data_IF_716809995318
#
_entry.id   IF_716809995318
#
_cell.length_a   1.000
_cell.length_b   1.000
_cell.length_c   1.000
_cell.angle_alpha   90.00
_cell.angle_beta   90.00
_cell.angle_gamma   90.00
#
_symmetry.space_group_name_H-M   'P 1'
#
loop_
_entity.id
_entity.type
_entity.pdbx_description
1 polymer ?
#
# COMPACT_ATOMS: atom_id res chain seq x y z
N UNK A 1 46.67 -89.99 -10.65
CA UNK A 1 45.29 -89.53 -10.72
C UNK A 1 45.22 -88.86 -9.68
N UNK A 2 45.65 -87.39 -10.76
CA UNK A 2 45.98 -85.74 -9.41
C UNK A 2 45.19 -85.09 -10.68
N UNK A 3 45.11 -85.15 -11.64
CA UNK A 3 44.57 -83.56 -12.76
C UNK A 3 43.31 -83.38 -12.77
N UNK A 4 42.45 -83.61 -12.24
CA UNK A 4 40.81 -83.65 -11.70
C UNK A 4 40.60 -82.12 -11.10
N UNK A 5 41.01 -81.65 -10.20
CA UNK A 5 41.24 -80.95 -9.19
C UNK A 5 41.73 -79.11 -9.48
N UNK A 6 42.45 -79.50 -10.20
CA UNK A 6 43.01 -78.47 -10.70
C UNK A 6 42.56 -77.80 -12.56
N UNK A 7 41.38 -79.03 -13.57
CA UNK A 7 41.11 -78.38 -13.99
C UNK A 7 39.62 -77.71 -13.37
N UNK A 8 38.77 -78.54 -12.48
CA UNK A 8 37.87 -77.66 -12.10
C UNK A 8 38.21 -76.14 -11.94
N UNK A 9 38.67 -76.39 -11.20
CA UNK A 9 39.28 -74.94 -10.35
C UNK A 9 39.70 -73.67 -11.45
N UNK A 10 39.92 -74.59 -12.97
CA UNK A 10 40.08 -73.61 -14.32
C UNK A 10 38.69 -73.03 -14.67
N UNK A 11 37.98 -74.09 -14.32
CA UNK A 11 36.43 -74.19 -15.14
C UNK A 11 35.78 -72.64 -14.42
N UNK A 12 36.45 -73.22 -13.14
CA UNK A 12 35.31 -71.53 -12.14
C UNK A 12 36.06 -70.27 -11.90
N UNK A 13 37.27 -70.49 -12.67
CA UNK A 13 37.90 -69.45 -12.64
C UNK A 13 37.11 -68.36 -13.93
N UNK A 14 36.66 -69.38 -15.42
CA UNK A 14 36.54 -68.94 -16.39
C UNK A 14 35.04 -68.27 -16.17
N UNK A 15 34.44 -69.11 -15.60
CA UNK A 15 32.81 -68.92 -15.38
C UNK A 15 32.70 -67.53 -14.47
N UNK A 16 33.40 -67.39 -13.42
CA UNK A 16 33.86 -65.85 -12.96
C UNK A 16 33.90 -64.72 -13.38
N UNK A 17 35.21 -64.85 -14.89
CA UNK A 17 35.19 -63.77 -15.69
C UNK A 17 33.96 -63.33 -16.49
N UNK A 18 33.57 -64.66 -16.84
CA UNK A 18 32.22 -64.38 -17.64
C UNK A 18 31.41 -63.74 -17.07
N UNK A 19 30.88 -63.64 -15.77
CA UNK A 19 30.03 -63.24 -14.55
C UNK A 19 30.32 -61.66 -15.16
N UNK A 20 31.65 -61.62 -14.72
CA UNK A 20 32.11 -60.14 -14.77
C UNK A 20 32.22 -59.20 -16.05
N UNK A 21 32.31 -59.53 -16.91
CA UNK A 21 32.39 -59.53 -18.57
C UNK A 21 30.65 -59.22 -18.77
N UNK A 22 29.68 -59.68 -18.12
CA UNK A 22 28.36 -59.59 -18.56
C UNK A 22 28.07 -58.11 -17.36
N UNK A 23 28.61 -58.20 -16.42
CA UNK A 23 28.02 -56.92 -15.59
C UNK A 23 28.88 -55.93 -15.76
N UNK A 24 29.82 -55.94 -16.25
CA UNK A 24 30.50 -54.49 -16.90
C UNK A 24 30.12 -54.14 -18.59
N UNK A 25 29.36 -55.50 -19.07
CA UNK A 25 28.35 -54.86 -20.38
C UNK A 25 27.74 -54.50 -20.07
N UNK A 26 26.53 -54.75 -18.92
CA UNK A 26 25.41 -54.33 -18.29
C UNK A 26 25.36 -53.13 -17.67
N UNK A 27 26.35 -52.66 -16.49
CA UNK A 27 27.09 -51.23 -16.56
C UNK A 27 27.19 -50.47 -17.47
N UNK A 28 27.83 -50.50 -18.44
CA UNK A 28 28.10 -49.57 -19.89
C UNK A 28 26.77 -49.72 -20.67
N UNK A 29 25.64 -50.66 -20.65
CA UNK A 29 24.65 -50.23 -21.23
C UNK A 29 23.84 -49.34 -20.49
N UNK A 30 23.84 -49.78 -19.40
CA UNK A 30 23.10 -48.64 -18.16
C UNK A 30 23.66 -47.23 -17.74
N UNK A 31 24.32 -47.03 -18.28
CA UNK A 31 25.47 -45.54 -18.29
C UNK A 31 24.87 -44.83 -19.73
N UNK A 32 25.17 -45.79 -20.67
CA UNK A 32 24.85 -44.84 -21.93
C UNK A 32 23.28 -44.85 -22.21
N UNK A 33 22.34 -45.40 -21.14
CA UNK A 33 20.48 -45.36 -21.32
C UNK A 33 20.35 -44.05 -20.56
N UNK A 34 21.05 -44.00 -19.75
CA UNK A 34 21.55 -43.03 -18.07
C UNK A 34 21.75 -41.51 -19.09
N UNK A 35 22.70 -41.59 -20.05
CA UNK A 35 23.36 -40.57 -20.59
C UNK A 35 22.24 -39.81 -21.65
N UNK A 36 21.64 -40.91 -22.62
CA UNK A 36 20.24 -41.03 -23.35
C UNK A 36 19.23 -40.32 -22.75
N UNK A 37 18.62 -40.72 -21.88
CA UNK A 37 17.97 -40.59 -21.14
C UNK A 37 18.01 -38.26 -20.31
N UNK A 38 19.47 -38.62 -20.00
CA UNK A 38 19.83 -36.94 -19.61
C UNK A 38 19.60 -35.98 -20.30
N UNK A 39 20.38 -36.21 -21.90
CA UNK A 39 20.40 -35.59 -22.89
C UNK A 39 18.75 -35.14 -23.81
N UNK A 40 17.92 -36.43 -23.58
CA UNK A 40 16.47 -35.73 -23.97
C UNK A 40 16.07 -35.23 -22.73
N UNK A 41 16.07 -35.10 -21.60
CA UNK A 41 15.57 -34.07 -21.14
C UNK A 41 16.18 -32.83 -20.81
N UNK A 42 17.46 -32.66 -21.08
CA UNK A 42 18.04 -31.28 -21.51
C UNK A 42 17.33 -30.86 -22.54
N UNK A 43 17.34 -31.78 -23.52
CA UNK A 43 16.68 -31.19 -24.97
C UNK A 43 15.23 -30.38 -24.18
N UNK A 44 14.26 -30.94 -23.83
CA UNK A 44 13.58 -30.26 -23.22
C UNK A 44 13.02 -29.38 -22.81
N UNK A 45 14.02 -29.46 -21.58
CA UNK A 45 14.10 -27.85 -20.64
C UNK A 45 14.49 -27.09 -21.48
N UNK A 46 15.66 -27.12 -22.72
CA UNK A 46 15.21 -26.06 -23.25
C UNK A 46 14.25 -25.51 -24.21
N UNK A 47 13.78 -26.49 -25.17
CA UNK A 47 12.38 -26.09 -25.50
C UNK A 47 11.41 -24.85 -25.18
N UNK A 48 11.04 -25.91 -23.66
CA UNK A 48 10.39 -25.21 -22.59
C UNK A 48 10.87 -24.09 -22.50
N UNK A 49 12.51 -23.49 -22.21
CA UNK A 49 12.99 -22.37 -22.01
C UNK A 49 12.95 -21.39 -23.07
N UNK A 50 12.86 -21.80 -24.06
CA UNK A 50 12.98 -21.18 -25.58
C UNK A 50 11.43 -20.31 -25.47
N UNK A 51 10.19 -21.39 -25.30
CA UNK A 51 8.99 -20.92 -25.24
C UNK A 51 8.38 -20.07 -24.05
N UNK A 52 9.22 -20.26 -23.10
CA UNK A 52 9.00 -19.01 -21.78
C UNK A 52 9.45 -17.30 -22.05
N UNK A 53 10.85 -17.43 -22.98
CA UNK A 53 10.99 -16.31 -23.30
C UNK A 53 10.66 -15.84 -24.74
N UNK A 54 10.00 -16.46 -25.56
CA UNK A 54 8.78 -16.02 -26.33
C UNK A 54 7.50 -15.32 -25.68
N UNK A 55 6.82 -16.01 -24.76
CA UNK A 55 6.38 -15.66 -24.10
C UNK A 55 5.89 -14.65 -23.27
N UNK A 56 7.25 -14.25 -22.62
CA UNK A 56 7.60 -13.07 -21.71
C UNK A 56 7.90 -11.77 -22.82
N UNK A 57 9.05 -11.91 -24.57
CA UNK A 57 8.73 -11.06 -25.06
C UNK A 57 7.36 -10.48 -25.82
N UNK A 58 6.68 -11.46 -25.61
CA UNK A 58 5.17 -10.76 -26.25
C UNK A 58 3.85 -9.87 -25.09
N UNK A 59 4.37 -10.72 -24.02
CA UNK A 59 3.86 -9.72 -22.50
C UNK A 59 4.20 -8.57 -22.70
N UNK A 60 6.00 -8.53 -22.42
CA UNK A 60 6.27 -7.11 -22.20
C UNK A 60 5.83 -6.18 -23.60
N UNK A 61 6.13 -6.74 -24.94
CA UNK A 61 5.15 -5.88 -26.16
C UNK A 61 4.02 -5.48 -25.76
N UNK A 62 2.99 -5.85 -25.49
CA UNK A 62 1.82 -6.24 -25.34
C UNK A 62 1.49 -5.09 -23.96
N UNK A 63 2.47 -5.04 -23.00
CA UNK A 63 2.45 -4.09 -21.99
C UNK A 63 2.64 -2.57 -22.38
N UNK A 64 3.48 -2.37 -23.03
CA UNK A 64 4.19 -1.41 -24.10
C UNK A 64 3.38 -0.38 -24.75
N UNK A 65 2.17 -1.42 -25.87
CA UNK A 65 1.06 -0.75 -26.34
C UNK A 65 0.45 -0.51 -25.20
N UNK A 66 -0.22 -1.08 -24.23
CA UNK A 66 -0.79 -0.52 -23.76
C UNK A 66 -0.64 0.89 -22.87
N UNK A 67 0.18 0.63 -22.49
CA UNK A 67 0.83 2.16 -21.71
C UNK A 67 1.09 3.13 -22.62
N UNK A 68 1.33 2.70 -23.84
CA UNK A 68 1.31 4.11 -25.19
C UNK A 68 -0.21 4.40 -25.35
N UNK A 69 -1.13 3.57 -25.58
CA UNK A 69 -2.76 3.69 -25.34
C UNK A 69 -3.09 4.58 -24.14
N UNK A 70 -2.96 4.45 -22.97
CA UNK A 70 -3.33 4.91 -21.70
C UNK A 70 -2.63 6.61 -21.87
N UNK A 71 -1.46 6.43 -22.08
CA UNK A 71 -0.38 7.37 -22.14
C UNK A 71 -1.02 8.65 -23.18
N UNK A 72 -1.45 7.91 -24.38
CA UNK A 72 -2.43 8.70 -25.21
C UNK A 72 -3.86 9.93 -24.38
N UNK A 73 -4.76 8.77 -24.19
CA UNK A 73 -5.99 8.91 -23.68
C UNK A 73 -5.87 10.20 -22.65
N UNK A 74 -4.53 9.82 -21.90
CA UNK A 74 -4.55 10.88 -20.54
C UNK A 74 -4.31 12.69 -21.49
N UNK A 75 -3.54 11.94 -22.22
CA UNK A 75 -2.88 13.12 -22.66
C UNK A 75 -4.63 13.75 -23.86
N UNK A 76 -4.92 13.60 -24.43
CA UNK A 76 -6.24 14.18 -25.10
C UNK A 76 -7.55 14.16 -24.79
N UNK A 77 -7.57 14.06 -22.70
CA UNK A 77 -8.48 14.13 -21.62
C UNK A 77 -8.08 15.13 -20.80
N UNK A 78 -6.38 15.39 -21.00
CA UNK A 78 -6.17 16.53 -20.51
C UNK A 78 -6.29 18.20 -21.09
N UNK A 79 -5.63 17.80 -22.30
CA UNK A 79 -6.10 18.65 -23.40
C UNK A 79 -7.33 19.46 -23.75
N UNK A 80 -8.14 18.40 -23.64
CA UNK A 80 -9.99 18.60 -23.61
C UNK A 80 -10.27 19.44 -22.62
N UNK A 81 -10.03 18.86 -20.71
CA UNK A 81 -10.14 19.74 -20.24
C UNK A 81 -9.52 20.91 -19.79
N UNK A 82 -8.11 21.19 -20.24
CA UNK A 82 -7.35 22.76 -20.69
C UNK A 82 -8.09 23.09 -21.11
N UNK A 83 -8.82 22.77 -22.59
CA UNK A 83 -9.46 23.95 -23.24
C UNK A 83 -10.72 24.09 -22.92
N UNK A 84 -11.91 23.16 -22.12
CA UNK A 84 -12.65 23.54 -21.35
C UNK A 84 -12.98 24.74 -20.08
N UNK A 85 -11.72 24.14 -19.73
CA UNK A 85 -11.22 25.36 -18.59
C UNK A 85 -10.86 26.71 -18.59
N UNK A 86 -10.43 26.87 -20.22
CA UNK A 86 -10.26 28.52 -20.46
C UNK A 86 -11.41 28.90 -21.18
N UNK A 87 -12.30 28.36 -22.02
CA UNK A 87 -13.52 28.41 -22.00
C UNK A 87 -14.76 28.97 -21.59
N UNK A 88 -14.32 28.02 -19.96
CA UNK A 88 -15.35 28.75 -18.55
C UNK A 88 -14.82 30.09 -18.54
N UNK A 89 -13.34 29.85 -17.80
CA UNK A 89 -12.44 31.22 -17.91
C UNK A 89 -13.17 32.53 -18.52
N UNK A 90 -12.94 32.48 -19.68
CA UNK A 90 -13.68 33.08 -20.52
C UNK A 90 -15.01 33.81 -20.63
N UNK A 91 -15.58 33.33 -20.36
CA UNK A 91 -17.18 33.09 -19.85
C UNK A 91 -17.54 33.93 -18.13
N UNK A 92 -16.29 33.73 -17.61
CA UNK A 92 -16.82 34.32 -16.47
C UNK A 92 -16.26 35.61 -16.29
N UNK A 93 -15.18 36.01 -17.10
CA UNK A 93 -14.60 37.05 -17.35
C UNK A 93 -15.48 38.25 -17.51
N UNK A 94 -16.15 37.68 -18.94
CA UNK A 94 -17.53 37.69 -19.51
C UNK A 94 -18.36 38.85 -18.79
N UNK A 95 -19.26 37.84 -17.72
CA UNK A 95 -20.09 38.17 -17.46
C UNK A 95 -19.88 38.71 -15.69
N UNK A 96 -18.59 39.09 -15.20
CA UNK A 96 -17.87 40.37 -14.32
C UNK A 96 -18.12 41.38 -15.11
N UNK A 97 -17.25 41.51 -15.83
CA UNK A 97 -17.63 42.92 -16.82
C UNK A 97 -18.76 42.60 -17.20
N UNK A 98 -19.61 42.29 -17.15
CA UNK A 98 -21.44 43.03 -17.11
C UNK A 98 -21.92 43.04 -15.86
N UNK A 99 -21.74 42.60 -14.68
CA UNK A 99 -21.85 42.77 -13.58
C UNK A 99 -21.10 44.24 -12.99
N UNK A 100 -20.06 44.49 -12.94
CA UNK A 100 -19.46 45.41 -13.29
C UNK A 100 -19.78 46.75 -13.61
N UNK A 101 -20.34 46.89 -14.89
CA UNK A 101 -21.05 47.94 -15.70
C UNK A 101 -22.50 48.11 -15.15
N UNK A 102 -23.38 47.05 -15.04
CA UNK A 102 -24.74 47.24 -14.35
C UNK A 102 -24.45 47.51 -12.92
N UNK A 103 -23.19 47.83 -11.78
CA UNK A 103 -22.97 48.13 -10.92
C UNK A 103 -22.64 49.82 -11.11
N UNK A 104 -22.09 50.01 -11.77
CA UNK A 104 -21.81 51.76 -12.38
C UNK A 104 -23.42 52.17 -12.13
N UNK A 105 -23.98 51.75 -13.27
CA UNK A 105 -25.38 52.02 -13.51
C UNK A 105 -26.37 52.40 -12.49
N UNK A 106 -26.04 51.43 -11.55
CA UNK A 106 -26.88 51.65 -10.23
C UNK A 106 -26.52 52.49 -9.30
N UNK A 107 -24.82 52.78 -9.22
CA UNK A 107 -24.40 53.92 -8.59
C UNK A 107 -24.53 55.52 -8.67
N UNK A 108 -25.03 55.57 -10.35
CA UNK A 108 -25.36 56.83 -10.37
C UNK A 108 -27.02 56.94 -10.43
N UNK A 109 -27.86 55.79 -9.57
CA UNK A 109 -29.10 56.30 -9.50
C UNK A 109 -29.13 56.89 -8.16
N UNK A 110 -29.69 58.65 -7.77
CA UNK A 110 -30.04 58.82 -6.60
C UNK A 110 -31.26 57.90 -6.08
N UNK A 111 -30.85 57.50 -4.32
CA UNK A 111 -31.31 57.22 -3.32
C UNK A 111 -32.34 58.39 -2.84
N UNK A 112 -33.89 58.28 -3.65
CA UNK A 112 -34.83 59.05 -3.50
C UNK A 112 -35.60 58.45 -2.53
N UNK A 113 -34.93 58.02 -1.33
CA UNK A 113 -36.15 58.21 -0.11
C UNK A 113 -37.55 58.87 -0.59
N UNK A 114 -38.49 58.39 -0.76
CA UNK A 114 -39.88 58.64 -0.52
C UNK A 114 -39.88 59.04 1.16
N UNK A 115 -39.62 60.51 1.76
CA UNK A 115 -39.73 60.52 2.80
C UNK A 115 -40.91 60.18 3.46
N UNK A 116 -40.76 58.57 4.41
CA UNK A 116 -42.10 58.04 5.37
C UNK A 116 -42.22 59.01 6.20
N UNK A 117 -43.52 59.86 6.35
CA UNK A 117 -43.99 60.25 7.59
C UNK A 117 -44.28 59.67 8.84
N UNK A 118 -44.35 58.02 8.88
CA UNK A 118 -44.99 57.06 9.96
C UNK A 118 -44.31 56.93 10.56
N UNK A 119 -43.03 57.12 10.13
CA UNK A 119 -41.76 56.47 11.08
C UNK A 119 -41.19 58.00 12.16
N UNK A 120 -41.76 59.04 12.32
CA UNK A 120 -41.97 60.15 12.95
C UNK A 120 -42.37 60.09 14.02
N UNK A 121 -43.84 59.40 13.96
CA UNK A 121 -44.59 59.07 14.74
C UNK A 121 -43.97 57.94 16.20
N UNK A 122 -43.76 56.91 15.57
CA UNK A 122 -43.57 55.93 16.58
C UNK A 122 -41.93 56.22 17.29
N UNK A 123 -41.37 57.09 17.44
CA UNK A 123 -40.12 57.88 18.17
C UNK A 123 -40.43 58.67 19.52
N UNK A 124 -41.98 58.95 19.39
CA UNK A 124 -42.59 60.23 20.72
C UNK A 124 -43.24 59.35 21.38
N UNK A 125 -43.54 58.13 21.51
CA UNK A 125 -44.23 57.26 22.43
C UNK A 125 -43.42 56.58 23.75
N UNK A 126 -41.77 56.66 23.74
CA UNK A 126 -40.90 56.51 24.53
C UNK A 126 -40.91 57.36 25.61
N UNK A 127 -41.63 57.79 26.22
CA UNK A 127 -41.61 58.73 27.32
C UNK A 127 -42.07 57.30 28.28
N UNK A 128 -41.29 57.58 29.52
CA UNK A 128 -41.86 56.45 30.43
C UNK A 128 -42.69 57.08 31.43
N UNK A 129 -43.95 56.72 31.27
CA UNK A 129 -45.65 56.70 32.26
C UNK A 129 -45.50 55.54 32.81
N UNK A 130 -45.12 55.75 34.19
CA UNK A 130 -45.33 54.41 35.52
C UNK A 130 -47.37 54.41 35.18
N UNK A 131 -47.72 53.22 34.87
CA UNK A 131 -48.87 52.93 34.86
C UNK A 131 -49.29 51.77 34.35
N UNK A 132 -50.40 50.94 35.17
CA UNK A 132 -50.08 49.16 35.02
C UNK A 132 -51.84 49.02 34.37
N UNK A 133 -51.57 47.75 34.13
CA UNK A 133 -52.83 46.48 33.91
C UNK A 133 -53.23 46.23 32.37
N UNK A 134 -52.88 44.91 32.34
CA UNK A 134 -54.05 44.47 31.79
C UNK A 134 -53.99 43.52 30.37
N UNK A 135 -53.88 42.63 30.03
CA UNK A 135 -54.29 41.97 28.83
C UNK A 135 -54.44 42.01 27.41
N UNK A 136 -53.24 41.58 26.42
CA UNK A 136 -53.53 40.31 25.74
C UNK A 136 -52.73 39.71 25.37
N UNK A 137 -52.83 38.66 25.38
CA UNK A 137 -51.59 37.02 24.97
C UNK A 137 -51.78 36.61 23.89
N UNK A 138 -52.55 37.52 22.45
CA UNK A 138 -52.43 36.90 21.39
C UNK A 138 -51.58 37.31 20.36
N UNK A 139 -51.78 39.22 20.18
CA UNK A 139 -51.20 39.64 19.52
C UNK A 139 -49.83 40.03 19.56
N UNK A 140 -49.46 39.32 20.83
CA UNK A 140 -47.77 39.00 20.85
C UNK A 140 -47.08 38.34 20.35
N UNK A 141 -47.90 37.05 19.78
CA UNK A 141 -47.38 36.20 18.98
C UNK A 141 -46.75 36.75 17.53
N UNK A 142 -47.75 37.67 16.74
CA UNK A 142 -47.63 37.94 15.64
C UNK A 142 -46.67 38.85 15.50
N UNK A 143 -46.21 39.89 16.47
CA UNK A 143 -45.10 41.08 16.95
C UNK A 143 -44.17 40.29 16.87
N UNK A 144 -43.90 39.03 18.20
CA UNK A 144 -42.56 38.52 18.41
C UNK A 144 -42.39 37.56 16.81
N UNK A 145 -43.00 36.99 16.16
CA UNK A 145 -42.36 36.37 14.83
C UNK A 145 -42.58 37.59 13.70
N UNK A 146 -43.33 38.64 13.59
CA UNK A 146 -42.75 39.65 12.93
C UNK A 146 -40.99 40.34 13.51
N UNK A 147 -41.23 40.23 14.16
CA UNK A 147 -39.49 40.85 15.01
C UNK A 147 -38.26 39.74 14.54
N UNK A 148 -39.30 38.38 14.60
CA UNK A 148 -38.14 36.76 14.49
C UNK A 148 -37.58 37.02 12.88
N UNK A 149 -38.78 37.09 12.18
CA UNK A 149 -38.80 37.69 10.54
C UNK A 149 -38.16 38.39 10.07
N UNK A 150 -37.97 39.50 11.09
CA UNK A 150 -37.37 41.00 10.42
C UNK A 150 -35.99 41.06 11.03
N UNK A 151 -35.48 40.35 12.44
CA UNK A 151 -34.24 40.25 12.56
C UNK A 151 -33.78 38.57 11.68
N UNK A 152 -34.14 37.58 11.24
CA UNK A 152 -33.81 36.52 10.42
C UNK A 152 -33.59 37.37 8.82
N UNK A 153 -34.47 38.23 8.46
CA UNK A 153 -34.16 38.58 7.03
C UNK A 153 -33.07 39.87 7.07
N UNK A 154 -33.12 40.20 8.30
CA UNK A 154 -31.84 40.83 8.34
C UNK A 154 -30.45 40.83 8.81
N UNK A 155 -29.91 39.95 10.12
CA UNK A 155 -29.24 39.28 10.64
C UNK A 155 -29.06 37.79 10.20
N UNK A 156 -29.69 37.06 9.31
CA UNK A 156 -29.34 35.84 8.73
C UNK A 156 -28.75 35.66 7.93
N UNK A 157 -27.70 36.68 7.09
CA UNK A 157 -27.07 36.67 6.47
C UNK A 157 -26.57 35.37 5.70
N UNK A 158 -27.42 35.70 4.33
CA UNK A 158 -27.08 34.38 3.03
C UNK A 158 -25.73 34.48 3.09
N UNK A 159 -24.79 35.78 2.95
CA UNK A 159 -23.51 35.45 2.69
C UNK A 159 -22.83 34.91 3.72
N UNK A 160 -23.00 35.03 5.15
CA UNK A 160 -22.61 34.12 6.01
C UNK A 160 -22.22 32.92 5.86
N UNK A 161 -23.55 31.90 5.22
CA UNK A 161 -23.51 31.13 5.56
C UNK A 161 -22.92 30.36 3.52
N UNK A 162 -22.82 30.98 2.72
CA UNK A 162 -22.07 30.89 1.64
C UNK A 162 -20.37 30.63 1.92
N UNK A 163 -20.24 31.90 2.77
CA UNK A 163 -18.94 32.27 3.52
C UNK A 163 -18.47 30.47 4.03
N UNK A 164 -19.18 29.45 5.43
CA UNK A 164 -18.92 28.44 5.47
C UNK A 164 -19.20 27.82 4.68
N UNK A 165 -20.46 27.54 3.72
CA UNK A 165 -19.57 26.12 2.62
C UNK A 165 -18.49 26.50 2.07
N UNK A 166 -18.04 27.94 1.37
CA UNK A 166 -16.13 27.89 0.77
C UNK A 166 -15.79 27.25 2.00
N UNK A 167 -15.40 27.77 3.31
CA UNK A 167 -14.52 27.11 4.29
C UNK A 167 -14.34 26.01 4.58
N UNK A 168 -15.36 24.93 4.11
CA UNK A 168 -15.29 23.58 3.94
C UNK A 168 -15.19 23.16 2.93
N UNK A 169 -15.35 24.09 1.57
CA UNK A 169 -14.69 23.17 0.36
C UNK A 169 -13.53 23.57 0.19
N UNK A 170 -12.86 24.34 0.73
CA UNK A 170 -11.20 24.27 1.12
C UNK A 170 -10.54 24.11 2.04
N UNK A 171 -11.17 23.63 2.76
CA UNK A 171 -10.91 22.75 4.08
C UNK A 171 -9.93 21.62 3.74
N UNK A 172 -8.64 21.84 4.26
CA UNK A 172 -7.85 20.65 4.55
C UNK A 172 -6.84 20.94 5.64
N UNK A 173 -7.36 19.16 6.37
CA UNK A 173 -5.83 19.09 7.49
C UNK A 173 -4.48 19.65 7.34
N UNK A 174 -4.66 20.65 8.45
CA UNK A 174 -2.98 21.01 8.89
C UNK A 174 -1.78 20.37 9.07
N UNK A 175 -0.94 20.13 8.78
CA UNK A 175 0.35 19.59 9.67
C UNK A 175 0.45 19.84 11.15
N UNK A 176 0.16 18.36 11.56
CA UNK A 176 0.28 18.19 13.08
C UNK A 176 -1.41 18.09 13.49
N UNK A 177 -2.42 18.69 12.88
CA UNK A 177 -3.60 18.94 13.37
C UNK A 177 -4.09 17.25 13.11
N UNK A 178 -4.53 16.59 14.56
CA UNK A 178 -5.21 15.39 14.82
C UNK A 178 -6.87 15.39 13.90
N UNK A 179 -7.05 14.20 13.54
CA UNK A 179 -8.30 14.06 12.95
C UNK A 179 -9.20 14.32 13.65
N UNK A 180 -9.45 14.22 14.80
CA UNK A 180 -10.52 14.89 15.85
C UNK A 180 -10.44 16.03 15.78
N UNK A 181 -9.52 16.83 15.78
CA UNK A 181 -9.62 18.43 15.70
C UNK A 181 -10.50 19.20 14.48
N UNK A 182 -9.70 18.59 13.45
CA UNK A 182 -10.34 18.32 11.55
C UNK A 182 -11.84 17.61 11.81
N UNK A 183 -12.40 16.60 12.64
CA UNK A 183 -14.11 16.14 12.44
C UNK A 183 -14.60 17.38 13.31
N UNK A 184 -14.18 17.69 14.96
CA UNK A 184 -15.08 18.92 15.67
C UNK A 184 -14.98 20.30 14.36
N UNK A 185 -14.13 20.85 13.92
CA UNK A 185 -14.17 21.72 12.63
C UNK A 185 -15.05 21.60 11.19
N UNK A 186 -14.96 20.28 10.79
CA UNK A 186 -15.81 20.20 9.63
C UNK A 186 -18.02 19.68 10.56
N UNK A 187 -17.58 19.52 11.52
CA UNK A 187 -18.93 19.34 12.05
C UNK A 187 -19.82 20.69 12.43
N UNK A 188 -18.43 21.73 13.13
CA UNK A 188 -18.90 22.91 13.66
C UNK A 188 -19.29 23.67 12.04
N UNK A 189 -18.78 23.96 10.93
CA UNK A 189 -18.79 24.34 10.02
C UNK A 189 -20.05 23.84 9.56
N UNK A 190 -20.14 22.55 9.31
CA UNK A 190 -21.58 22.14 8.51
C UNK A 190 -23.01 22.25 9.42
N UNK A 191 -22.66 22.55 10.66
CA UNK A 191 -23.96 23.30 11.59
C UNK A 191 -24.05 24.27 10.95
N UNK A 192 -22.68 25.05 11.01
CA UNK A 192 -23.48 26.77 10.32
C UNK A 192 -23.37 26.96 8.88
N UNK A 193 -22.90 26.09 7.55
CA UNK A 193 -23.23 26.24 6.37
C UNK A 193 -24.69 25.73 5.65
N UNK A 194 -25.14 24.61 6.69
CA UNK A 194 -26.44 23.88 6.20
C UNK A 194 -26.82 23.32 7.42
N UNK A 195 -27.68 24.71 8.50
CA UNK A 195 -28.20 24.70 9.65
C UNK A 195 -29.81 23.90 9.40
N UNK A 196 -30.54 24.11 8.00
CA UNK A 196 -31.50 23.92 7.63
C UNK A 196 -32.18 22.38 6.57
N UNK A 197 -30.69 21.68 6.89
CA UNK A 197 -30.83 20.37 6.01
C UNK A 197 -31.27 19.21 7.00
N UNK A 198 -31.80 18.69 6.54
CA UNK A 198 -31.77 17.70 7.54
C UNK A 198 -30.25 16.76 8.09
N UNK A 199 -30.69 16.14 9.68
CA UNK A 199 -29.77 15.67 10.40
C UNK A 199 -28.81 14.82 9.29
N UNK A 200 -29.45 13.61 8.75
CA UNK A 200 -28.97 12.29 7.93
C UNK A 200 -28.20 12.94 6.76
N UNK A 201 -28.58 13.83 6.42
CA UNK A 201 -27.85 14.49 4.82
C UNK A 201 -27.07 14.69 5.39
N UNK A 202 -26.87 16.09 6.43
CA UNK A 202 -25.69 16.68 7.10
C UNK A 202 -24.74 15.20 7.85
N UNK A 203 -25.13 14.49 8.09
CA UNK A 203 -24.30 13.51 8.47
C UNK A 203 -23.39 12.61 6.84
N UNK A 204 -23.99 12.81 6.24
CA UNK A 204 -23.24 12.07 4.97
C UNK A 204 -22.36 13.10 4.53
N UNK A 205 -23.33 14.16 4.07
CA UNK A 205 -22.18 15.22 3.59
C UNK A 205 -20.69 16.03 4.65
N UNK A 206 -20.82 15.80 5.95
CA UNK A 206 -20.23 15.56 6.98
C UNK A 206 -18.94 14.84 6.79
N UNK A 207 -19.44 13.27 6.81
CA UNK A 207 -18.65 12.68 6.38
C UNK A 207 -17.87 12.72 5.18
N UNK A 208 -17.92 12.79 4.41
CA UNK A 208 -17.53 13.38 2.93
C UNK A 208 -16.63 14.53 2.67
N UNK A 209 -17.37 15.48 3.69
CA UNK A 209 -16.38 16.47 3.53
C UNK A 209 -14.92 16.14 4.49
N UNK A 210 -15.23 15.63 5.53
CA UNK A 210 -14.04 15.08 6.13
C UNK A 210 -13.04 14.37 5.67
N UNK A 211 -13.57 13.03 4.87
CA UNK A 211 -12.93 12.58 3.97
C UNK A 211 -11.99 12.95 3.02
N UNK A 212 -12.45 14.01 2.15
CA UNK A 212 -12.32 15.01 1.38
C UNK A 212 -10.90 15.73 2.19
N UNK A 213 -11.15 16.44 3.36
CA UNK A 213 -9.86 16.88 3.85
C UNK A 213 -8.92 16.30 4.64
N UNK A 214 -8.67 14.73 4.67
CA UNK A 214 -7.46 14.18 5.45
C UNK A 214 -6.33 14.60 4.51
N UNK A 215 -5.37 14.63 5.33
CA UNK A 215 -4.00 15.24 4.02
C UNK A 215 -3.04 13.35 3.86
N UNK A 216 -3.54 12.48 4.28
CA UNK A 216 -2.79 11.73 4.66
C UNK A 216 -3.59 10.21 3.27
N UNK A 217 -2.89 10.32 2.06
CA UNK A 217 -3.74 9.64 0.93
C UNK A 217 -4.15 8.19 1.56
N UNK A 218 -3.13 7.40 2.14
CA UNK A 218 -3.87 5.98 2.28
C UNK A 218 -4.47 6.25 3.34
N UNK A 219 -4.71 6.90 4.19
CA UNK A 219 -6.12 7.27 5.65
C UNK A 219 -7.13 7.60 4.41
N UNK A 220 -7.12 8.55 3.81
CA UNK A 220 -8.57 9.29 2.61
C UNK A 220 -8.88 8.32 2.14
N UNK A 221 -8.03 7.52 1.09
CA UNK A 221 -8.13 6.13 0.13
C UNK A 221 -9.10 5.06 1.54
N UNK A 222 -8.52 4.93 2.21
CA UNK A 222 -8.90 3.53 3.00
C UNK A 222 -10.38 4.20 3.93
N UNK A 223 -10.37 5.13 4.08
CA UNK A 223 -11.49 5.75 4.68
C UNK A 223 -12.93 6.04 4.08
N UNK A 224 -12.45 6.33 2.04
CA UNK A 224 -13.29 6.29 1.28
C UNK A 224 -14.36 5.31 0.92
N UNK A 225 -13.18 3.75 1.20
CA UNK A 225 -13.63 2.51 0.80
C UNK A 225 -14.78 1.95 1.68
N UNK A 226 -14.64 2.44 2.83
CA UNK A 226 -15.65 2.26 4.01
C UNK A 226 -17.39 2.66 3.61
N UNK A 227 -17.19 4.13 2.86
CA UNK A 227 -18.67 4.20 2.73
C UNK A 227 -19.08 4.36 4.14
N UNK A 228 -18.70 5.49 4.86
CA UNK A 228 -19.23 5.90 6.36
C UNK A 228 -20.30 7.00 5.49
N UNK A 229 -21.42 6.36 6.54
CA UNK A 229 -22.85 7.41 6.26
C UNK A 229 -23.09 8.68 7.37
N UNK A 230 -21.70 8.36 8.20
CA UNK A 230 -22.00 9.82 9.42
C UNK A 230 -20.28 10.26 9.84
N UNK A 231 -19.94 10.96 10.07
CA UNK A 231 -19.14 11.79 10.24
C UNK A 231 -18.28 11.10 11.35
N UNK A 232 -18.92 10.62 12.44
CA UNK A 232 -18.27 9.95 13.54
C UNK A 232 -17.52 8.36 13.01
N UNK A 233 -18.35 7.80 12.53
CA UNK A 233 -18.11 6.57 11.67
C UNK A 233 -16.71 6.18 11.01
N UNK A 234 -16.78 7.91 9.71
CA UNK A 234 -15.67 7.67 9.36
C UNK A 234 -14.45 8.27 10.29
N UNK A 235 -14.60 9.20 11.22
CA UNK A 235 -13.05 9.46 12.10
C UNK A 235 -13.07 8.61 12.84
N UNK A 236 -13.85 7.45 13.16
CA UNK A 236 -13.70 6.14 14.04
C UNK A 236 -12.48 5.26 13.41
N UNK A 237 -12.93 5.07 12.10
CA UNK A 237 -12.18 4.49 11.00
C UNK A 237 -10.67 4.78 10.52
N UNK A 238 -11.49 5.85 10.41
CA UNK A 238 -9.22 6.85 9.98
C UNK A 238 -8.58 6.85 11.19
N UNK A 239 -9.33 6.78 12.60
CA UNK A 239 -8.03 6.67 13.59
C UNK A 239 -7.59 5.17 13.68
N UNK A 240 -8.49 4.08 13.19
CA UNK A 240 -8.19 2.74 13.36
C UNK A 240 -7.04 2.42 12.41
N UNK A 241 -7.25 2.88 11.45
CA UNK A 241 -6.24 3.07 10.08
C UNK A 241 -5.08 3.48 10.54
N UNK A 242 -5.32 4.85 11.03
CA UNK A 242 -4.07 5.31 11.30
C UNK A 242 -3.18 4.47 12.57
N UNK A 243 -3.95 3.92 13.73
CA UNK A 243 -3.16 3.23 14.64
C UNK A 243 -3.19 1.00 14.15
N UNK A 244 -3.68 0.86 12.96
CA UNK A 244 -3.07 -0.27 12.25
C UNK A 244 -1.65 0.56 11.31
N UNK A 245 -1.83 1.21 11.09
CA UNK A 245 -0.68 2.25 10.11
C UNK A 245 0.43 1.77 10.65
N UNK A 246 0.15 2.72 11.77
CA UNK A 246 1.53 2.45 12.92
C UNK A 246 2.42 1.59 13.68
N UNK A 247 1.55 0.13 13.76
CA UNK A 247 1.69 -0.96 13.95
C UNK A 247 2.16 -1.87 13.15
N UNK A 248 1.97 -1.54 11.86
CA UNK A 248 2.56 -2.51 10.69
C UNK A 248 3.75 -1.58 10.10
N UNK A 249 3.77 -0.36 10.30
CA UNK A 249 5.16 0.30 10.20
C UNK A 249 6.16 -0.43 11.19
N UNK A 250 5.87 -0.49 12.44
CA UNK A 250 6.88 -1.29 13.32
C UNK A 250 6.96 -2.61 13.12
N UNK A 251 6.08 -3.10 12.93
CA UNK A 251 6.33 -5.14 12.60
C UNK A 251 7.06 -5.32 11.45
N UNK A 252 7.20 -4.43 10.27
CA UNK A 252 8.01 -4.13 9.26
C UNK A 252 9.15 -3.47 9.79
N UNK A 253 9.67 -3.04 10.49
CA UNK A 253 10.76 -2.35 11.36
C UNK A 253 11.61 -3.66 12.10
N UNK A 254 10.36 -4.43 12.54
CA UNK A 254 11.44 -5.72 13.39
C UNK A 254 11.68 -6.69 12.24
N UNK A 255 11.51 -6.77 11.05
CA UNK A 255 11.50 -7.64 10.00
C UNK A 255 12.05 -7.13 8.96
N UNK A 256 12.49 -5.69 8.59
CA UNK A 256 12.43 -5.07 7.43
C UNK A 256 13.62 -5.87 6.44
N UNK A 257 12.82 -6.91 5.62
CA UNK A 257 13.82 -6.26 3.99
C UNK A 257 13.21 -5.02 3.72
N UNK A 258 13.49 -4.17 3.89
CA UNK A 258 13.32 -3.03 3.42
C UNK A 258 13.10 -3.13 1.95
N UNK A 259 11.82 -3.23 1.48
CA UNK A 259 11.64 -2.23 0.33
C UNK A 259 11.54 -0.76 0.52
N UNK A 260 12.86 -0.34 0.14
CA UNK A 260 12.65 0.72 -0.43
C UNK A 260 12.18 0.84 -1.94
N UNK A 261 11.41 1.80 -2.30
CA UNK A 261 10.88 2.41 -4.09
C UNK A 261 12.25 2.95 -4.77
N UNK A 262 13.27 1.85 -4.68
CA UNK A 262 14.24 2.42 -5.33
C UNK A 262 14.35 1.80 -6.46
N UNK A 263 13.54 2.37 -7.73
CA UNK A 263 14.38 1.97 -8.98
C UNK A 263 15.52 1.16 -9.41
N UNK A 264 14.51 -0.05 -9.47
CA UNK A 264 14.85 -1.08 -10.84
C UNK A 264 16.15 -1.57 -11.16
N UNK A 265 17.44 -1.64 -9.98
CA UNK A 265 18.42 -2.44 -10.02
C UNK A 265 18.94 -3.33 -9.10
N UNK A 266 18.36 -3.90 -8.17
CA UNK A 266 18.42 -4.58 -7.06
C UNK A 266 17.85 -6.05 -6.91
N UNK A 267 17.05 -6.42 -8.54
CA UNK A 267 16.56 -7.89 -8.23
C UNK A 267 17.51 -8.92 -8.67
N UNK A 268 19.07 -8.60 -9.54
CA UNK A 268 19.79 -9.00 -10.32
C UNK A 268 20.50 -9.87 -9.49
N UNK A 269 20.97 -9.37 -8.33
CA UNK A 269 22.53 -10.30 -7.41
C UNK A 269 22.14 -11.38 -6.86
N UNK A 270 21.10 -11.47 -5.88
CA UNK A 270 20.53 -12.15 -5.25
C UNK A 270 20.19 -13.42 -6.44
N UNK A 271 19.76 -12.99 -7.66
CA UNK A 271 18.94 -14.26 -8.80
C UNK A 271 20.19 -14.82 -9.26
N UNK A 272 21.38 -13.87 -9.81
CA UNK A 272 22.72 -14.57 -10.38
C UNK A 272 23.24 -15.13 -9.01
N UNK A 273 23.99 -14.97 -7.89
CA UNK A 273 23.91 -15.64 -6.86
C UNK A 273 23.61 -17.02 -6.62
N UNK A 274 21.73 -16.98 -7.12
CA UNK A 274 21.27 -18.80 -7.24
C UNK A 274 21.90 -19.12 -8.23
N UNK A 275 21.88 -18.68 -9.46
CA UNK A 275 22.49 -19.25 -10.55
C UNK A 275 23.84 -19.80 -10.97
N UNK A 276 24.42 -18.73 -10.21
CA UNK A 276 25.91 -19.08 -9.43
C UNK A 276 26.61 -20.47 -8.39
N UNK A 277 25.16 -20.88 -8.11
CA UNK A 277 25.33 -21.56 -6.51
C UNK A 277 25.15 -22.83 -7.47
N UNK A 278 23.60 -23.15 -8.52
CA UNK A 278 23.44 -23.78 -8.92
C UNK A 278 24.43 -24.29 -10.35
N UNK A 279 25.18 -23.12 -10.70
CA UNK A 279 26.11 -23.49 -11.34
C UNK A 279 27.45 -24.25 -10.69
N UNK A 280 27.76 -23.97 -9.59
CA UNK A 280 28.94 -24.97 -8.76
C UNK A 280 28.09 -26.15 -8.30
N UNK A 281 27.02 -26.51 -8.02
CA UNK A 281 26.41 -27.87 -7.65
C UNK A 281 26.60 -28.99 -9.50
N UNK A 282 26.10 -27.79 -10.28
CA UNK A 282 26.34 -28.98 -11.75
C UNK A 282 27.82 -29.65 -11.60
N UNK A 283 28.55 -28.20 -11.80
CA UNK A 283 29.99 -28.50 -11.60
C UNK A 283 30.77 -30.25 -10.99
N UNK A 284 29.84 -29.59 -9.75
CA UNK A 284 30.48 -30.27 -8.40
C UNK A 284 30.23 -31.92 -9.12
N UNK A 285 28.78 -31.89 -9.51
CA UNK A 285 27.72 -33.32 -9.87
C UNK A 285 28.50 -34.27 -10.75
N UNK A 286 29.34 -33.10 -12.16
CA UNK A 286 30.32 -33.58 -13.22
C UNK A 286 31.66 -33.64 -13.03
N UNK A 287 31.79 -33.55 -11.68
CA UNK A 287 33.07 -33.26 -11.18
C UNK A 287 33.25 -34.87 -10.40
N UNK A 288 32.60 -34.79 -9.36
CA UNK A 288 32.06 -35.80 -8.68
C UNK A 288 32.19 -37.70 -8.96
N UNK A 289 32.05 -37.53 -10.77
CA UNK A 289 32.15 -38.65 -11.33
C UNK A 289 33.52 -39.50 -11.91
N UNK A 290 34.54 -38.71 -11.75
CA UNK A 290 36.18 -38.90 -12.09
C UNK A 290 37.03 -39.41 -11.19
N UNK A 291 36.75 -39.44 -9.85
CA UNK A 291 37.27 -40.11 -8.89
C UNK A 291 36.88 -41.58 -8.08
N UNK A 292 36.58 -42.72 -8.87
CA UNK A 292 37.18 -43.98 -8.60
C UNK A 292 38.29 -44.72 -8.93
N UNK A 293 39.10 -43.80 -7.68
CA UNK A 293 40.59 -44.75 -7.85
C UNK A 293 40.22 -46.40 -7.93
N UNK A 294 41.01 -47.11 -8.61
CA UNK A 294 41.37 -48.52 -8.92
C UNK A 294 42.01 -48.68 -7.67
N UNK A 295 41.52 -49.41 -6.70
CA UNK A 295 41.76 -50.05 -5.62
C UNK A 295 43.12 -51.51 -6.48
N UNK A 296 44.47 -50.90 -6.53
CA UNK A 296 45.48 -52.13 -6.42
C UNK A 296 46.47 -52.39 -5.31
N UNK A 297 45.83 -53.63 -4.90
CA UNK A 297 47.33 -54.19 -3.79
C UNK A 297 48.89 -54.09 -4.49
N UNK A 298 49.52 -53.87 -3.16
CA UNK A 298 50.60 -54.29 -2.90
C UNK A 298 51.47 -53.06 -2.21
N UNK A 299 52.24 -53.65 -1.18
CA UNK A 299 53.14 -54.44 -0.34
C UNK A 299 53.87 -53.83 0.58
N UNK A 300 54.58 -54.67 1.99
CA UNK A 300 55.13 -54.65 2.25
C UNK A 300 56.40 -53.78 2.16
N UNK A 301 56.88 -52.69 3.36
CA UNK A 301 58.51 -53.37 4.06
C UNK A 301 58.66 -51.80 5.03
N UNK A 302 59.18 -52.26 6.53
CA UNK A 302 60.04 -51.49 6.71
C UNK A 302 60.78 -50.04 7.08
N UNK A 303 60.90 -49.68 8.26
CA UNK A 303 62.23 -48.90 9.00
C UNK A 303 61.92 -47.80 10.15
N UNK A 304 61.67 -47.97 11.12
CA UNK A 304 63.21 -47.34 12.04
C UNK A 304 63.35 -45.82 12.29
N UNK A 305 63.50 -44.93 13.08
CA UNK A 305 63.40 -45.34 14.30
C UNK A 305 63.75 -43.80 15.20
N UNK A 306 63.36 -43.88 16.51
CA UNK A 306 64.04 -42.78 17.34
C UNK A 306 62.90 -41.33 17.42
N UNK A 307 63.10 -40.67 18.66
CA UNK A 307 63.08 -40.77 20.20
C UNK A 307 62.39 -39.81 20.45
N UNK A 308 62.30 -40.13 22.21
CA UNK A 308 62.25 -39.06 23.48
C UNK A 308 60.82 -38.44 23.87
N UNK A 309 60.61 -39.48 24.67
CA UNK A 309 59.43 -38.74 25.54
C UNK A 309 59.99 -37.54 26.59
N UNK A 310 59.99 -37.39 27.84
CA UNK A 310 57.95 -36.62 28.35
C UNK A 310 57.79 -35.32 28.94
N UNK A 311 56.92 -35.28 28.93
CA UNK A 311 56.10 -34.02 30.63
C UNK A 311 54.70 -33.59 30.25
N UNK A 312 54.02 -33.48 30.90
CA UNK A 312 53.48 -33.06 32.18
C UNK A 312 51.59 -33.69 32.97
N UNK A 313 51.82 -34.15 33.68
CA UNK A 313 50.60 -33.83 34.76
C UNK A 313 49.95 -32.99 34.30
N UNK A 314 48.38 -32.55 34.57
CA UNK A 314 47.55 -33.21 35.63
C UNK A 314 46.28 -33.46 35.48
N UNK A 315 45.59 -33.93 36.28
CA UNK A 315 44.34 -34.67 36.69
C UNK A 315 43.73 -33.24 37.40
N UNK A 316 41.95 -33.07 36.99
CA UNK A 316 41.39 -33.00 37.95
C UNK A 316 39.61 -32.84 37.66
N UNK A 317 38.99 -33.96 37.29
CA UNK A 317 37.62 -33.84 37.42
C UNK A 317 37.22 -33.82 39.30
N UNK A 318 35.68 -33.56 39.82
CA UNK A 318 34.69 -33.57 39.52
C UNK A 318 33.50 -32.36 39.37
N UNK A 319 32.29 -33.11 38.64
CA UNK A 319 31.09 -32.87 39.65
C UNK A 319 30.36 -31.38 40.30
N UNK A 320 29.04 -30.89 40.38
CA UNK A 320 27.75 -31.72 39.97
C UNK A 320 26.59 -30.08 39.84
N UNK A 321 25.49 -30.64 39.53
CA UNK A 321 24.26 -30.61 39.81
C UNK A 321 23.69 -28.84 40.00
N UNK A 322 22.81 -28.44 39.57
CA UNK A 322 21.64 -27.99 39.56
C UNK A 322 20.86 -27.94 38.92
N UNK A 323 19.34 -28.41 39.31
CA UNK A 323 17.79 -28.50 39.01
C UNK A 323 17.53 -27.69 39.37
N UNK A 324 16.32 -26.68 38.94
CA UNK A 324 15.44 -26.01 39.13
C UNK A 324 14.26 -26.20 38.00
N UNK A 325 13.46 -26.97 39.21
CA UNK A 325 12.10 -27.45 38.40
C UNK A 325 10.69 -26.23 39.13
N UNK A 326 9.83 -25.81 38.46
CA UNK A 326 8.41 -25.84 38.87
C UNK A 326 7.97 -24.57 39.37
N UNK A 327 6.76 -24.16 39.13
CA UNK A 327 5.87 -23.62 39.42
C UNK A 327 5.68 -22.11 40.46
N UNK A 328 4.83 -20.82 40.38
CA UNK A 328 3.24 -20.73 39.52
C UNK A 328 3.06 -19.80 38.61
#
# INVERSE_FOLDING_TARGET
MVNTRSQTKMADNADLLALLAEMKKSMEKGQKEMKKRQEEMKNQIQGVKGKIEEVRKEVQRKIGEIEGKVRRKIEEVEDKVQVKMEEVEEKVQVRIGDLEKRLIELEDRPINFPANPDLTQSICDLSPGIGGGGSSSSDKLTDLTAIENALEARFRDSHLTQFYRTELKTRRQKPGESLQVLAVDVERLMSLAYAECPQDVRDNLAAQYFVDAIRDEDTQHATRLMDAKDLKSALAYSMKYEAAKTVSKTSRNVRSIEIEDDTGKEKDEKFDCLLKTLGKLLNSYVAGKKNTHSVTKRGTNRGTARQFLPTRKTNVRPSCVAKAEFSL
#
